data_IF_645962980162
#
_entry.id   IF_645962980162
#
_cell.length_a   1.000
_cell.length_b   1.000
_cell.length_c   1.000
_cell.angle_alpha   90.00
_cell.angle_beta   90.00
_cell.angle_gamma   90.00
#
_symmetry.space_group_name_H-M   'P 1'
#
loop_
_entity.id
_entity.type
_entity.pdbx_description
1 polymer ?
#
# COMPACT_ATOMS: atom_id res chain seq x y z
N UNK A 1 21.34 0.03 -15.90
CA UNK A 1 20.90 -1.22 -14.73
C UNK A 1 21.24 -2.28 -15.71
N UNK A 2 20.90 -2.96 -16.82
CA UNK A 2 21.53 -4.01 -17.75
C UNK A 2 22.58 -4.05 -18.24
N UNK A 3 23.37 -2.56 -18.64
CA UNK A 3 24.43 -2.88 -19.01
C UNK A 3 25.48 -3.33 -17.51
N UNK A 4 25.40 -2.65 -17.05
CA UNK A 4 25.98 -2.93 -15.29
C UNK A 4 26.06 -4.47 -15.17
N UNK A 5 25.13 -5.04 -15.03
CA UNK A 5 24.72 -6.00 -14.77
C UNK A 5 25.54 -7.30 -15.59
N UNK A 6 26.15 -7.11 -16.02
CA UNK A 6 26.74 -7.32 -17.45
C UNK A 6 28.15 -7.20 -17.87
N UNK A 7 28.94 -6.58 -17.29
CA UNK A 7 30.01 -6.23 -17.06
C UNK A 7 30.72 -7.63 -16.72
N UNK A 8 31.76 -7.91 -17.48
CA UNK A 8 32.75 -9.15 -17.43
C UNK A 8 33.79 -8.53 -16.56
N UNK A 9 33.95 -9.65 -15.69
CA UNK A 9 35.41 -9.09 -14.94
C UNK A 9 35.11 -9.23 -13.20
N UNK A 10 34.33 -8.21 -12.97
CA UNK A 10 33.87 -7.54 -12.15
C UNK A 10 33.19 -8.19 -11.24
N UNK A 11 33.28 -8.72 -9.77
CA UNK A 11 32.33 -9.06 -8.68
C UNK A 11 31.20 -7.88 -8.34
N UNK A 12 30.32 -7.25 -9.52
CA UNK A 12 29.61 -6.40 -8.67
C UNK A 12 28.07 -6.90 -8.19
N UNK A 13 28.00 -6.62 -7.25
CA UNK A 13 26.76 -6.45 -6.20
C UNK A 13 25.87 -5.52 -6.24
N UNK A 14 24.55 -5.30 -7.39
CA UNK A 14 24.12 -4.07 -7.31
C UNK A 14 22.57 -4.31 -6.56
N UNK A 15 22.16 -3.38 -5.97
CA UNK A 15 20.79 -3.65 -4.95
C UNK A 15 20.12 -2.08 -5.68
N UNK A 16 18.92 -2.27 -5.74
CA UNK A 16 18.33 -1.15 -6.54
C UNK A 16 17.25 -1.72 -5.68
N UNK A 17 16.40 -0.36 -5.22
CA UNK A 17 15.32 -0.55 -4.52
C UNK A 17 14.04 0.91 -5.23
N UNK A 18 13.35 0.50 -5.54
CA UNK A 18 12.48 1.42 -6.18
C UNK A 18 11.04 0.89 -5.67
N UNK A 19 9.95 1.94 -6.19
CA UNK A 19 8.52 2.12 -5.81
C UNK A 19 7.73 0.99 -7.16
N UNK A 20 8.66 1.51 -7.96
CA UNK A 20 7.80 0.93 -9.29
C UNK A 20 8.96 -0.15 -9.64
N UNK A 21 8.12 -1.12 -10.94
CA UNK A 21 8.79 -1.97 -11.16
C UNK A 21 9.73 -1.58 -12.26
N UNK A 22 10.97 -1.82 -12.10
CA UNK A 22 12.28 -1.00 -12.55
C UNK A 22 12.56 -2.05 -14.10
N UNK A 23 12.39 -2.99 -13.87
CA UNK A 23 12.54 -4.28 -14.74
C UNK A 23 11.22 -4.42 -15.66
N UNK A 24 11.61 -4.55 -16.80
CA UNK A 24 9.84 -5.29 -17.71
C UNK A 24 10.01 -7.00 -17.40
N UNK A 25 9.49 -7.88 -17.38
CA UNK A 25 9.15 -9.68 -17.40
C UNK A 25 9.93 -9.91 -18.60
N UNK A 26 10.68 -9.52 -19.47
CA UNK A 26 11.50 -9.73 -20.36
C UNK A 26 12.94 -9.86 -20.23
N UNK A 27 13.07 -8.14 -19.83
CA UNK A 27 14.35 -7.92 -18.95
C UNK A 27 15.05 -8.91 -17.89
N UNK A 28 14.02 -8.98 -16.64
CA UNK A 28 14.00 -9.97 -15.52
C UNK A 28 14.44 -11.36 -15.95
N UNK A 29 13.67 -12.03 -17.20
CA UNK A 29 13.89 -13.12 -17.34
C UNK A 29 15.37 -13.41 -18.53
N UNK A 30 15.60 -11.87 -19.29
CA UNK A 30 17.09 -12.20 -19.83
C UNK A 30 18.45 -11.83 -18.36
N UNK A 31 17.71 -11.94 -17.22
CA UNK A 31 18.81 -11.84 -15.97
C UNK A 31 19.05 -13.26 -15.41
N UNK A 32 17.60 -13.64 -15.26
CA UNK A 32 17.59 -15.44 -15.04
C UNK A 32 18.39 -15.21 -13.65
N UNK A 33 19.41 -16.18 -13.46
CA UNK A 33 20.16 -16.05 -12.03
C UNK A 33 20.40 -15.21 -11.15
N UNK A 34 20.86 -14.59 -12.18
CA UNK A 34 21.99 -13.01 -11.75
C UNK A 34 21.32 -12.28 -10.81
N UNK A 35 19.81 -12.33 -11.05
CA UNK A 35 18.48 -11.23 -10.37
C UNK A 35 17.47 -12.20 -9.75
N UNK A 36 17.47 -11.42 -8.58
CA UNK A 36 16.77 -11.71 -7.12
C UNK A 36 15.79 -10.49 -6.83
N UNK A 37 14.55 -10.57 -7.00
CA UNK A 37 13.42 -9.52 -6.74
C UNK A 37 13.06 -10.46 -5.23
N UNK A 38 13.20 -9.08 -4.66
CA UNK A 38 12.24 -8.84 -3.30
C UNK A 38 10.95 -8.34 -3.36
N UNK A 39 10.33 -8.49 -3.58
CA UNK A 39 8.60 -8.77 -3.44
C UNK A 39 7.86 -7.81 -2.45
N UNK A 40 7.80 -6.78 -2.32
CA UNK A 40 6.38 -6.55 -1.33
C UNK A 40 5.90 -7.40 -0.21
N UNK A 41 5.06 -8.44 -0.58
CA UNK A 41 4.83 -9.89 0.34
C UNK A 41 6.37 -10.61 1.08
N UNK A 42 7.51 -10.48 0.47
CA UNK A 42 8.44 -10.90 1.08
C UNK A 42 8.83 -9.56 1.98
N UNK A 43 9.07 -9.23 1.98
CA UNK A 43 9.36 -7.46 2.33
C UNK A 43 7.98 -7.58 4.02
N UNK A 44 6.66 -8.03 4.01
CA UNK A 44 5.91 -7.89 5.07
C UNK A 44 6.55 -8.38 6.42
N UNK A 45 6.28 -7.96 7.23
CA UNK A 45 6.83 -8.55 8.58
C UNK A 45 5.05 -9.54 8.97
N UNK A 46 5.75 -10.77 9.28
CA UNK A 46 5.46 -11.96 10.00
C UNK A 46 4.86 -11.19 11.51
N UNK A 47 3.86 -11.70 11.76
CA UNK A 47 3.19 -11.59 13.63
C UNK A 47 4.87 -11.71 14.47
N UNK A 48 5.38 -13.10 13.83
CA UNK A 48 6.48 -13.24 14.77
C UNK A 48 7.84 -11.93 14.82
N UNK A 49 7.93 -11.65 13.50
CA UNK A 49 8.88 -11.00 12.98
C UNK A 49 8.21 -9.24 13.89
N UNK A 50 7.07 -8.77 13.99
CA UNK A 50 6.58 -7.54 14.83
C UNK A 50 6.84 -7.87 15.69
N UNK A 51 6.41 -9.24 17.08
CA UNK A 51 6.89 -9.21 18.20
C UNK A 51 8.52 -9.19 18.23
N UNK A 52 9.30 -9.80 17.40
CA UNK A 52 10.85 -9.37 17.19
C UNK A 52 10.95 -8.07 17.59
N UNK A 53 10.59 -7.25 16.58
CA UNK A 53 10.87 -6.14 16.68
C UNK A 53 10.79 -5.27 17.61
N UNK A 54 9.29 -5.44 17.93
CA UNK A 54 8.77 -4.72 19.20
C UNK A 54 9.42 -4.63 20.59
N UNK A 55 10.43 -6.23 20.66
CA UNK A 55 11.25 -6.46 21.42
C UNK A 55 12.42 -5.53 21.68
N UNK A 56 13.07 -5.29 20.02
CA UNK A 56 13.92 -4.91 20.14
C UNK A 56 14.40 -2.94 19.99
N UNK A 57 12.94 -2.64 19.84
CA UNK A 57 12.88 -1.45 20.65
C UNK A 57 12.22 -0.96 21.88
N UNK A 58 12.56 -2.40 22.82
CA UNK A 58 12.32 -1.76 24.09
C UNK A 58 10.60 -1.83 24.48
N UNK A 59 9.43 -2.32 23.52
CA UNK A 59 8.34 -2.36 23.46
C UNK A 59 7.61 -3.44 23.78
N UNK A 60 7.23 -3.79 25.51
CA UNK A 60 6.45 -5.17 25.68
C UNK A 60 5.25 -4.69 25.11
N UNK A 61 3.95 -5.43 24.01
CA UNK A 61 3.46 -5.10 23.98
C UNK A 61 2.27 -6.81 24.26
N UNK A 62 1.00 -5.94 24.76
CA UNK A 62 0.41 -7.56 25.17
C UNK A 62 0.29 -8.22 24.44
N UNK A 63 -0.32 -9.39 24.35
CA UNK A 63 -0.45 -10.32 22.91
C UNK A 63 -1.42 -10.07 22.40
N UNK A 64 -2.87 -9.13 22.79
CA UNK A 64 -3.94 -8.80 21.82
C UNK A 64 -3.33 -7.41 21.43
N UNK A 65 -2.18 -6.69 21.89
CA UNK A 65 -2.31 -5.18 20.98
C UNK A 65 -1.20 -5.71 19.95
N UNK A 66 -0.53 -6.86 20.43
CA UNK A 66 0.70 -7.56 18.81
C UNK A 66 0.01 -8.24 18.13
N UNK A 67 -1.11 -8.66 18.54
CA UNK A 67 -1.84 -9.59 17.40
C UNK A 67 -2.73 -8.28 16.39
N UNK A 68 -3.39 -7.43 17.02
CA UNK A 68 -3.85 -6.26 16.73
C UNK A 68 -2.72 -5.44 15.47
N UNK A 69 -1.56 -5.16 15.88
CA UNK A 69 -0.92 -4.82 15.16
C UNK A 69 -0.48 -5.38 13.85
N UNK A 70 -0.23 -6.44 14.26
CA UNK A 70 0.35 -6.92 13.11
C UNK A 70 -0.82 -7.32 12.09
N UNK A 71 -2.22 -7.32 12.36
CA UNK A 71 -3.05 -7.71 11.63
C UNK A 71 -3.26 -6.34 10.48
N UNK A 72 -3.15 -5.39 11.53
CA UNK A 72 -3.96 -3.70 10.97
C UNK A 72 -2.47 -3.07 10.15
N UNK A 73 -0.98 -3.56 10.68
CA UNK A 73 -0.38 -3.10 9.95
C UNK A 73 -0.06 -3.80 8.36
N UNK A 74 -1.11 -5.09 8.15
CA UNK A 74 -0.46 -5.99 7.27
C UNK A 74 0.75 -6.50 6.92
N UNK A 75 1.94 -6.47 7.82
CA UNK A 75 3.08 -6.51 8.05
C UNK A 75 4.21 -5.07 7.63
N UNK A 76 3.75 -4.09 7.25
CA UNK A 76 3.96 -3.01 6.49
C UNK A 76 4.90 -2.05 7.66
N UNK A 77 6.41 -2.71 7.16
CA UNK A 77 7.12 -2.02 8.37
C UNK A 77 6.98 -0.48 9.09
N UNK A 78 6.44 0.20 8.10
CA UNK A 78 6.19 1.82 8.78
C UNK A 78 5.52 2.30 9.51
N UNK A 79 4.18 1.48 9.60
CA UNK A 79 3.41 1.27 10.10
C UNK A 79 3.61 0.45 11.32
N UNK A 80 4.59 -0.90 11.15
CA UNK A 80 4.56 -1.42 12.96
C UNK A 80 5.38 -0.56 13.79
N UNK A 81 6.19 -0.02 12.86
CA UNK A 81 7.52 1.62 13.47
C UNK A 81 6.68 2.83 13.97
N UNK A 82 5.91 3.51 13.59
CA UNK A 82 4.95 4.30 13.77
C UNK A 82 4.12 4.15 15.14
N UNK A 83 3.43 2.78 15.00
CA UNK A 83 2.40 2.09 16.39
C UNK A 83 3.66 2.00 17.51
N UNK A 84 4.60 1.26 17.27
CA UNK A 84 5.47 1.21 18.01
C UNK A 84 6.21 3.03 18.97
N UNK A 85 6.30 3.32 18.03
CA UNK A 85 6.67 5.03 18.47
C UNK A 85 5.60 5.20 19.74
N UNK A 86 4.38 5.12 18.50
CA UNK A 86 3.03 6.17 19.33
C UNK A 86 3.32 5.61 21.01
N UNK A 87 3.00 4.26 20.77
CA UNK A 87 2.93 2.96 22.27
C UNK A 87 4.32 4.04 23.09
N UNK A 88 5.38 3.98 22.91
CA UNK A 88 6.64 4.13 23.39
C UNK A 88 6.72 5.97 24.25
N UNK A 89 5.34 6.82 23.82
CA UNK A 89 5.39 7.99 23.75
C UNK A 89 3.80 8.48 24.49
N UNK A 90 2.82 7.52 24.45
CA UNK A 90 2.00 7.78 25.16
C UNK A 90 1.35 6.19 25.90
N UNK A 91 1.90 5.10 25.74
CA UNK A 91 0.69 3.73 26.17
C UNK A 91 -0.10 2.67 25.84
N UNK A 92 -0.34 3.74 24.48
CA UNK A 92 -1.29 2.86 23.68
C UNK A 92 -1.00 2.52 21.92
N UNK A 93 -1.48 2.13 21.51
CA UNK A 93 -1.62 1.68 20.04
C UNK A 93 -2.09 2.85 19.02
N UNK A 94 -1.63 3.37 18.19
CA UNK A 94 -2.70 4.30 17.19
C UNK A 94 -3.86 3.84 16.89
N UNK A 95 -5.23 3.39 17.53
CA UNK A 95 -5.66 3.09 16.47
C UNK A 95 -7.02 4.12 15.71
N UNK A 96 -6.47 5.61 15.78
CA UNK A 96 -7.34 6.51 14.65
C UNK A 96 -5.74 7.50 15.28
N UNK A 97 -4.84 7.92 14.77
CA UNK A 97 -3.87 9.16 15.01
C UNK A 97 -3.57 9.96 14.09
N UNK A 98 -4.20 11.19 14.67
CA UNK A 98 -3.89 12.05 13.13
C UNK A 98 -2.57 11.97 12.99
N UNK A 99 -1.38 11.65 13.25
CA UNK A 99 -0.04 12.15 12.81
C UNK A 99 0.11 11.05 12.11
N UNK A 100 -0.37 9.70 12.05
CA UNK A 100 0.34 8.36 11.22
C UNK A 100 -0.44 9.23 9.83
N UNK A 101 -1.84 9.16 9.71
CA UNK A 101 -2.39 9.99 8.37
C UNK A 101 -1.99 10.74 7.92
N UNK A 102 -1.44 12.38 8.81
CA UNK A 102 -0.45 13.20 8.17
C UNK A 102 0.45 12.66 7.25
N UNK A 103 1.50 12.07 8.25
CA UNK A 103 2.60 11.32 7.46
C UNK A 103 1.99 10.35 6.72
N UNK A 104 0.92 9.40 5.91
CA UNK A 104 0.74 8.98 5.09
C UNK A 104 0.24 9.79 3.69
N UNK A 105 -0.50 10.82 4.76
CA UNK A 105 -1.01 12.00 3.22
C UNK A 105 0.18 12.58 2.89
N UNK A 106 1.30 13.23 3.23
CA UNK A 106 2.72 13.44 3.02
C UNK A 106 3.36 12.96 2.42
N UNK A 107 3.83 11.73 2.79
CA UNK A 107 4.53 11.07 1.77
C UNK A 107 4.30 10.05 0.97
N UNK A 108 2.79 9.99 0.63
CA UNK A 108 2.50 8.91 0.03
C UNK A 108 1.79 9.36 -0.71
N UNK A 109 0.57 9.89 -0.66
CA UNK A 109 -0.54 10.65 -1.25
C UNK A 109 -0.76 12.07 -1.99
N UNK A 110 0.27 12.74 -1.38
CA UNK A 110 0.72 14.47 -1.69
C UNK A 110 1.74 14.34 -3.01
N UNK A 111 2.46 12.99 -3.23
CA UNK A 111 3.08 12.93 -4.46
C UNK A 111 2.25 12.35 -5.57
N UNK A 112 1.17 12.05 -5.85
CA UNK A 112 0.36 11.60 -6.35
C UNK A 112 -0.28 12.62 -7.44
N UNK A 113 -0.84 12.27 -8.62
CA UNK A 113 -1.67 13.56 -9.27
C UNK A 113 -2.63 13.07 -8.62
N UNK A 114 -3.57 14.99 -8.42
CA UNK A 114 -4.78 14.82 -7.48
C UNK A 114 -6.22 13.24 -8.63
N UNK A 115 -5.95 13.44 -9.66
CA UNK A 115 -7.17 12.39 -10.12
C UNK A 115 -6.44 11.19 -9.45
N UNK A 116 -5.68 10.64 -9.65
CA UNK A 116 -5.58 9.11 -8.62
C UNK A 116 -5.68 9.27 -7.68
N UNK A 117 -5.44 10.02 -6.23
CA UNK A 117 -6.04 10.44 -5.17
C UNK A 117 -7.86 10.17 -5.17
N UNK A 118 -7.92 11.04 -5.81
CA UNK A 118 -9.60 11.07 -6.06
C UNK A 118 -9.96 9.61 -6.52
N UNK A 119 -9.68 8.74 -7.68
CA UNK A 119 -9.74 8.00 -7.97
C UNK A 119 -10.07 6.67 -6.70
N UNK A 120 -8.57 6.83 -6.22
CA UNK A 120 -8.57 6.10 -5.11
C UNK A 120 -9.41 6.28 -3.68
N UNK A 121 -9.87 7.92 -3.06
CA UNK A 121 -10.66 7.72 -2.48
C UNK A 121 -12.31 7.65 -2.63
N UNK A 122 -12.51 7.65 -3.98
CA UNK A 122 -14.14 7.34 -4.10
C UNK A 122 -13.68 5.72 -3.84
N UNK A 123 -13.12 4.67 -4.20
CA UNK A 123 -12.95 3.73 -4.20
C UNK A 123 -12.64 2.79 -2.40
N UNK A 124 -12.34 3.68 -1.75
CA UNK A 124 -11.88 3.66 -0.48
C UNK A 124 -13.05 2.72 0.43
N UNK A 125 -14.28 2.97 0.02
CA UNK A 125 -15.49 3.03 0.43
C UNK A 125 -15.71 1.20 0.21
N UNK A 126 -15.16 0.44 -0.84
CA UNK A 126 -15.40 -0.86 -0.94
C UNK A 126 -14.11 -0.96 -0.08
N UNK A 127 -14.32 -2.98 0.14
CA UNK A 127 -13.55 -3.76 0.67
C UNK A 127 -12.30 -4.27 -0.65
N UNK A 128 -13.11 -4.84 -1.70
CA UNK A 128 -12.43 -5.40 -2.49
C UNK A 128 -13.48 -4.99 -3.61
N UNK A 129 -12.91 -5.27 -5.26
CA UNK A 129 -13.61 -3.98 -5.77
C UNK A 129 -12.70 -4.74 -7.47
N UNK A 130 -13.61 -4.70 -8.81
CA UNK A 130 -13.37 -5.02 -9.88
C UNK A 130 -12.95 -3.91 -10.85
N UNK A 131 -12.40 -3.58 -12.46
CA UNK A 131 -12.17 -2.68 -12.73
C UNK A 131 -13.91 -2.20 -13.51
N UNK A 132 -14.42 -3.05 -13.75
CA UNK A 132 -16.10 -2.46 -14.10
C UNK A 132 -16.88 -1.67 -13.09
N UNK A 133 -16.67 -2.35 -11.53
CA UNK A 133 -16.89 -1.64 -10.03
C UNK A 133 -16.70 -0.16 -10.54
N UNK A 134 -15.38 -0.40 -10.54
CA UNK A 134 -14.07 1.24 -10.43
C UNK A 134 -14.67 2.53 -10.97
N UNK A 135 -15.03 1.91 -12.65
CA UNK A 135 -15.28 2.42 -13.89
C UNK A 135 -16.97 3.12 -13.65
N UNK A 136 -17.91 2.20 -13.28
CA UNK A 136 -19.15 2.77 -12.69
C UNK A 136 -19.29 3.73 -11.63
N UNK A 137 -18.44 3.06 -10.49
CA UNK A 137 -18.52 4.30 -9.47
C UNK A 137 -17.57 5.66 -9.22
N UNK A 138 -16.72 5.49 -10.29
CA UNK A 138 -16.08 6.34 -10.66
C UNK A 138 -16.69 7.14 -11.88
N UNK A 139 -17.03 7.12 -12.88
CA UNK A 139 -17.37 7.61 -13.85
C UNK A 139 -15.96 7.49 -15.02
N UNK A 140 -14.92 6.97 -14.58
CA UNK A 140 -13.52 6.81 -15.46
C UNK A 140 -14.00 5.80 -16.14
N UNK A 141 -14.07 5.60 -17.40
CA UNK A 141 -13.58 4.61 -18.86
C UNK A 141 -12.22 3.70 -18.35
N UNK A 142 -11.47 5.15 -18.41
CA UNK A 142 -9.71 4.37 -18.19
C UNK A 142 -9.02 3.97 -17.01
N UNK A 143 -10.34 3.29 -16.11
CA UNK A 143 -10.41 3.04 -14.36
C UNK A 143 -9.57 1.88 -14.45
N UNK A 144 -9.40 0.66 -15.81
CA UNK A 144 -8.49 -0.09 -16.02
C UNK A 144 -7.18 0.06 -16.36
N UNK A 145 -7.20 0.78 -16.80
CA UNK A 145 -5.21 1.54 -16.99
C UNK A 145 -4.63 2.23 -15.83
N UNK A 146 -5.90 2.90 -15.46
CA UNK A 146 -5.13 4.12 -13.99
C UNK A 146 -5.00 2.77 -13.19
N UNK A 147 -6.22 1.92 -12.45
CA UNK A 147 -5.44 0.65 -11.45
C UNK A 147 -4.16 -0.32 -11.55
N UNK A 148 -4.00 -0.60 -13.18
CA UNK A 148 -2.84 -0.86 -13.50
C UNK A 148 -1.72 -0.42 -13.61
N UNK A 149 -2.04 1.05 -13.83
CA UNK A 149 -0.67 1.71 -13.30
C UNK A 149 -0.76 2.19 -11.80
N UNK A 150 -1.55 2.24 -10.85
CA UNK A 150 -1.76 2.18 -9.20
C UNK A 150 -1.28 0.94 -8.86
N UNK A 151 -1.41 -0.22 -9.78
CA UNK A 151 -0.37 -1.59 -9.14
C UNK A 151 0.91 -1.59 -9.35
N UNK A 152 1.42 -1.53 -10.28
CA UNK A 152 2.80 -1.10 -10.76
C UNK A 152 3.58 0.05 -10.08
N UNK A 153 2.86 0.82 -10.01
CA UNK A 153 3.73 1.66 -8.78
C UNK A 153 3.25 1.50 -7.34
N UNK A 154 2.78 0.37 -7.19
CA UNK A 154 2.91 -0.26 -5.47
C UNK A 154 2.23 1.17 -4.85
N UNK A 155 1.20 1.96 -5.65
CA UNK A 155 0.26 2.92 -4.75
C UNK A 155 -1.25 2.14 -4.06
N UNK A 156 -0.63 1.86 -3.00
CA UNK A 156 -1.41 0.73 -2.40
C UNK A 156 -2.47 -0.25 -2.95
N UNK A 157 -2.50 -0.48 -4.10
CA UNK A 157 -3.32 -0.83 -4.70
C UNK A 157 -3.02 -2.34 -5.42
N UNK A 158 -3.48 -3.66 -4.67
CA UNK A 158 -3.01 -5.08 -4.98
C UNK A 158 -3.81 -5.30 -5.79
N UNK A 159 -3.46 -6.62 -6.89
CA UNK A 159 -4.81 -7.32 -7.49
C UNK A 159 -4.06 -8.77 -6.12
N UNK A 160 -5.30 -8.95 -6.58
CA UNK A 160 -5.68 -10.55 -5.61
C UNK A 160 -5.49 -11.69 -6.74
N UNK A 161 -5.59 -12.16 -5.69
CA UNK A 161 -5.00 -14.24 -6.14
C UNK A 161 -6.34 -14.54 -7.73
N UNK A 162 -7.33 -13.82 -7.47
CA UNK A 162 -8.04 -14.64 -8.48
C UNK A 162 -8.26 -13.53 -10.19
N UNK A 163 -7.57 -12.24 -10.03
CA UNK A 163 -6.89 -12.19 -11.41
C UNK A 163 -7.48 -10.87 -11.70
N UNK A 164 -9.04 -10.43 -10.71
CA UNK A 164 -9.97 -10.07 -11.23
C UNK A 164 -10.52 -8.71 -10.16
N UNK A 165 -10.28 -8.99 -9.08
CA UNK A 165 -10.23 -8.14 -7.69
C UNK A 165 -9.26 -7.36 -7.04
N UNK A 166 -9.28 -6.67 -6.80
CA UNK A 166 -8.21 -5.46 -6.51
C UNK A 166 -8.45 -5.01 -4.71
N UNK A 167 -7.84 -5.07 -3.82
CA UNK A 167 -7.92 -4.57 -2.96
C UNK A 167 -6.77 -3.56 -2.25
N UNK A 168 -7.72 -2.27 -1.73
CA UNK A 168 -6.21 -1.27 -0.94
C UNK A 168 -6.15 -1.66 0.33
N UNK A 169 -4.62 -1.24 0.78
CA UNK A 169 -4.00 -1.29 1.87
C UNK A 169 -5.33 -0.97 2.46
N UNK A 170 -5.46 -1.59 3.96
CA UNK A 170 -6.03 -1.33 5.06
C UNK A 170 -6.18 0.17 5.70
N UNK A 171 -4.69 0.91 5.92
CA UNK A 171 -4.31 2.12 6.24
C UNK A 171 -4.65 3.06 5.17
N UNK A 172 -4.29 2.69 4.03
CA UNK A 172 -4.74 3.74 2.98
C UNK A 172 -5.99 3.70 2.65
N UNK A 173 -6.63 2.78 2.60
CA UNK A 173 -8.38 2.58 2.56
C UNK A 173 -9.00 3.98 4.15
N UNK A 174 -8.06 4.07 4.99
CA UNK A 174 -8.95 4.59 6.18
C UNK A 174 -8.52 5.99 6.16
N UNK A 175 -7.12 6.47 5.73
CA UNK A 175 -6.63 7.40 5.17
C UNK A 175 -7.73 8.30 4.25
N UNK A 176 -7.76 7.32 2.94
CA UNK A 176 -8.12 7.91 1.55
C UNK A 176 -9.95 7.78 2.07
N UNK A 177 -10.75 6.98 3.20
CA UNK A 177 -11.52 7.40 3.78
C UNK A 177 -11.96 8.64 4.60
N UNK A 178 -10.95 8.93 5.22
CA UNK A 178 -10.82 10.39 5.99
C UNK A 178 -10.95 11.77 4.40
N UNK A 179 -10.20 11.62 3.72
CA UNK A 179 -10.20 12.39 2.77
C UNK A 179 -11.53 12.60 1.29
N UNK A 180 -12.01 11.75 1.60
CA UNK A 180 -13.16 11.17 0.76
C UNK A 180 -14.05 11.97 1.55
N UNK A 181 -14.39 12.03 3.02
CA UNK A 181 -15.35 12.79 3.69
C UNK A 181 -14.93 14.02 3.80
N UNK A 182 -14.10 14.97 3.19
CA UNK A 182 -14.08 16.19 2.81
C UNK A 182 -14.86 16.40 1.58
N UNK A 183 -15.01 15.47 0.73
CA UNK A 183 -15.60 15.74 -0.35
C UNK A 183 -17.24 16.89 0.06
N UNK A 184 -17.73 17.56 -1.32
CA UNK A 184 -18.89 18.16 -1.00
C UNK A 184 -20.08 17.21 -0.78
N UNK A 185 -20.60 16.86 0.03
CA UNK A 185 -21.93 16.25 0.49
C UNK A 185 -22.57 15.83 -0.85
N UNK A 186 -23.10 15.97 -1.97
CA UNK A 186 -23.91 16.05 -3.40
C UNK A 186 -22.68 15.04 -3.57
N UNK A 187 -21.56 14.69 -3.92
CA UNK A 187 -20.23 14.31 -4.66
C UNK A 187 -20.42 12.94 -3.75
N UNK A 188 -20.32 13.14 -2.36
CA UNK A 188 -21.11 12.02 -1.65
C UNK A 188 -21.66 11.02 -1.50
N UNK A 189 -22.79 11.61 -1.71
CA UNK A 189 -23.83 11.13 -1.64
C UNK A 189 -23.98 10.49 -3.27
N UNK A 190 -23.38 11.06 -4.27
CA UNK A 190 -23.38 10.18 -5.57
C UNK A 190 -22.66 9.00 -5.87
N UNK A 191 -21.28 9.23 -5.32
CA UNK A 191 -20.06 8.26 -5.13
C UNK A 191 -21.28 6.87 -4.36
N UNK A 192 -21.51 7.20 -3.01
CA UNK A 192 -22.36 6.15 -2.25
C UNK A 192 -23.66 5.38 -2.84
N UNK A 193 -23.98 6.08 -3.54
CA UNK A 193 -25.70 5.57 -4.24
C UNK A 193 -24.74 4.49 -5.58
N UNK A 194 -24.07 5.00 -5.98
CA UNK A 194 -22.99 3.98 -6.87
C UNK A 194 -22.50 2.54 -6.24
N UNK A 195 -21.87 2.70 -5.18
CA UNK A 195 -21.64 1.77 -4.39
C UNK A 195 -22.61 0.87 -4.02
N UNK A 196 -23.86 1.41 -3.89
CA UNK A 196 -24.85 0.40 -3.32
C UNK A 196 -25.44 -0.39 -4.09
N UNK A 197 -25.70 0.58 -5.83
CA UNK A 197 -26.11 -0.03 -6.71
C UNK A 197 -25.64 -1.01 -7.61
N UNK A 198 -24.34 -1.33 -7.37
CA UNK A 198 -23.43 -2.44 -7.81
C UNK A 198 -23.81 -3.86 -7.54
#
# INVERSE_FOLDING_TARGET
LLALARLPGAPLHLIVASRDQVLSPSQALRLGRDLHQITAGELALSQEEVSAYSRRCGVALPPADLAHLAQTSEGWFSAVYLNLKAYQAHGTLLTSGHDIYEMLNEAMLDPLPQERVDFLARMSLADEFTAEQAAFVTGLAESRELMRALTESNAFLRRLPDGQNYRLHHMMKECLGRRFREYPPEEQRLVRCRHGAW
#
